data_IF_061248996923
#
_entry.id   IF_061248996923
#
_cell.length_a   1.000
_cell.length_b   1.000
_cell.length_c   1.000
_cell.angle_alpha   90.00
_cell.angle_beta   90.00
_cell.angle_gamma   90.00
#
_symmetry.space_group_name_H-M   'P 1'
#
loop_
_entity.id
_entity.type
_entity.pdbx_description
1 polymer ?
#
# COMPACT_ATOMS: atom_id res chain seq x y z
N UNK A 1 -13.40 2.05 -3.06
CA UNK A 1 -12.75 2.90 -1.69
C UNK A 1 -13.12 4.51 -1.21
N UNK A 2 -13.15 4.63 -0.47
CA UNK A 2 -13.32 6.35 0.14
C UNK A 2 -12.56 6.66 -0.18
N UNK A 3 -12.18 7.67 -1.27
CA UNK A 3 -10.66 8.45 -1.37
C UNK A 3 -10.12 9.26 -0.16
N UNK A 4 -9.65 9.22 0.55
CA UNK A 4 -8.38 9.96 1.75
C UNK A 4 -8.29 11.11 1.55
N UNK A 5 -7.78 11.37 0.37
CA UNK A 5 -8.02 13.31 0.29
C UNK A 5 -9.63 13.40 0.05
N UNK A 6 -10.12 13.17 -0.66
CA UNK A 6 -11.92 13.50 -0.55
C UNK A 6 -12.20 13.51 0.84
N UNK A 7 -12.18 12.49 1.30
CA UNK A 7 -12.48 12.95 2.94
C UNK A 7 -12.03 13.92 3.75
N UNK A 8 -10.53 14.07 3.84
CA UNK A 8 -9.82 15.22 4.21
C UNK A 8 -9.85 16.65 3.54
N UNK A 9 -10.67 16.50 2.28
CA UNK A 9 -10.91 17.71 1.85
C UNK A 9 -12.08 18.16 2.36
N UNK A 10 -13.22 17.26 2.58
CA UNK A 10 -14.80 17.68 3.17
C UNK A 10 -14.57 18.07 4.35
N UNK A 11 -13.63 17.41 5.12
CA UNK A 11 -13.11 17.63 7.15
C UNK A 11 -12.53 19.04 6.89
N UNK A 12 -11.90 19.29 6.18
CA UNK A 12 -11.36 20.69 6.15
C UNK A 12 -12.32 22.08 5.50
N UNK A 13 -13.20 21.77 4.50
CA UNK A 13 -14.34 22.52 4.63
C UNK A 13 -15.41 22.67 5.59
N UNK A 14 -15.82 21.56 5.99
CA UNK A 14 -16.61 21.90 7.39
C UNK A 14 -15.88 22.79 8.61
N UNK A 15 -14.61 22.38 8.83
CA UNK A 15 -14.05 23.29 10.18
C UNK A 15 -13.79 25.11 9.29
N UNK A 16 -13.14 24.86 8.04
CA UNK A 16 -13.31 26.07 7.63
C UNK A 16 -13.86 27.17 6.80
N UNK A 17 -15.35 26.41 6.54
CA UNK A 17 -16.93 26.82 6.18
C UNK A 17 -17.70 27.46 7.06
N UNK A 18 -17.29 26.62 8.31
CA UNK A 18 -18.74 27.11 9.79
C UNK A 18 -18.51 28.49 9.96
N UNK A 19 -19.70 28.64 9.03
CA UNK A 19 -20.86 30.31 8.60
C UNK A 19 -20.91 30.71 10.30
N UNK A 20 -20.16 31.81 10.91
CA UNK A 20 -20.32 32.08 12.46
C UNK A 20 -21.10 33.15 11.96
N UNK A 21 -22.19 32.97 12.11
CA UNK A 21 -23.33 34.15 12.50
C UNK A 21 -23.09 35.18 12.77
N UNK A 22 -22.07 35.66 13.27
CA UNK A 22 -21.51 36.58 13.85
C UNK A 22 -21.01 37.80 13.46
N UNK A 23 -20.30 37.04 11.89
CA UNK A 23 -19.03 38.03 11.01
C UNK A 23 -19.76 37.80 9.53
N UNK A 24 -20.74 38.69 9.13
CA UNK A 24 -20.31 38.80 7.37
C UNK A 24 -19.30 39.28 6.71
N UNK A 25 -18.62 38.36 7.06
CA UNK A 25 -17.48 38.58 6.55
C UNK A 25 -16.96 36.78 6.10
N UNK A 26 -17.15 36.81 5.25
CA UNK A 26 -16.43 35.89 3.57
C UNK A 26 -14.87 36.01 4.17
N UNK A 27 -14.69 34.59 5.06
CA UNK A 27 -13.18 34.37 4.73
C UNK A 27 -12.26 33.93 3.60
N UNK A 28 -11.75 34.95 3.02
CA UNK A 28 -11.18 34.92 1.58
C UNK A 28 -10.58 33.49 1.93
N UNK A 29 -11.06 33.12 0.07
CA UNK A 29 -11.05 31.52 -0.32
C UNK A 29 -9.61 31.45 -0.65
N UNK A 30 -8.80 30.81 0.65
CA UNK A 30 -7.24 30.53 0.77
C UNK A 30 -6.85 30.01 2.02
N UNK A 31 -6.89 30.68 2.65
CA UNK A 31 -6.44 30.17 4.01
C UNK A 31 -6.92 29.90 5.28
N UNK A 32 -6.85 28.67 6.09
CA UNK A 32 -7.77 28.32 7.19
C UNK A 32 -7.33 29.75 8.20
N UNK A 33 -8.00 30.02 9.23
CA UNK A 33 -7.71 30.68 10.03
C UNK A 33 -7.34 30.14 11.50
N UNK A 34 -6.65 30.45 12.20
CA UNK A 34 -5.73 29.92 13.47
C UNK A 34 -6.44 28.90 14.14
N UNK A 35 -7.91 29.48 14.47
CA UNK A 35 -8.59 28.66 15.22
C UNK A 35 -9.02 27.67 14.54
N UNK A 36 -8.94 27.48 13.22
CA UNK A 36 -9.60 26.34 11.92
C UNK A 36 -8.38 25.25 11.89
N UNK A 37 -7.17 25.86 12.23
CA UNK A 37 -6.20 25.18 12.55
C UNK A 37 -5.97 24.47 13.36
N UNK A 38 -6.29 24.94 14.48
CA UNK A 38 -6.37 24.57 15.90
C UNK A 38 -7.49 23.51 15.90
N UNK A 39 -8.79 23.84 15.64
CA UNK A 39 -9.48 22.70 15.60
C UNK A 39 -9.72 21.26 14.66
N UNK A 40 -8.82 21.68 13.64
CA UNK A 40 -8.77 20.45 12.38
C UNK A 40 -7.52 19.77 13.46
N UNK A 41 -6.08 20.16 14.24
CA UNK A 41 -5.47 19.60 14.73
C UNK A 41 -6.25 18.83 15.84
N UNK A 42 -7.14 19.86 16.61
CA UNK A 42 -7.79 18.98 17.53
C UNK A 42 -8.26 17.42 17.22
N UNK A 43 -9.30 17.51 16.20
CA UNK A 43 -9.96 16.44 15.87
C UNK A 43 -9.02 15.58 15.50
N UNK A 44 -8.37 15.78 14.19
CA UNK A 44 -7.21 14.61 14.39
C UNK A 44 -6.34 14.11 14.91
N UNK A 45 -6.01 14.70 16.47
CA UNK A 45 -5.60 14.10 17.52
C UNK A 45 -6.57 13.10 18.18
N UNK A 46 -7.76 13.73 18.61
CA UNK A 46 -8.84 13.11 19.03
C UNK A 46 -9.38 11.95 18.04
N UNK A 47 -9.34 11.91 16.40
CA UNK A 47 -9.37 10.43 15.98
C UNK A 47 -8.03 9.61 16.24
N UNK A 48 -6.90 10.17 16.29
CA UNK A 48 -5.70 9.24 16.76
C UNK A 48 -5.91 9.04 17.74
N UNK A 49 -6.31 9.37 19.32
CA UNK A 49 -6.44 8.56 20.55
C UNK A 49 -7.82 7.43 20.44
N UNK A 50 -8.57 7.84 19.41
CA UNK A 50 -9.37 6.26 19.23
C UNK A 50 -9.14 5.69 19.37
N UNK A 51 -8.54 5.66 17.68
CA UNK A 51 -7.89 4.48 16.88
C UNK A 51 -6.97 3.56 18.01
N UNK A 52 -5.67 4.86 18.31
CA UNK A 52 -5.51 3.73 19.58
C UNK A 52 -5.83 3.03 20.56
N UNK A 53 -7.11 3.68 21.34
CA UNK A 53 -7.55 3.06 22.13
C UNK A 53 -8.66 1.67 21.69
N UNK A 54 -8.95 1.70 20.04
CA UNK A 54 -9.48 0.72 19.94
C UNK A 54 -8.43 -0.37 19.74
N UNK A 55 -7.21 -0.21 19.51
CA UNK A 55 -6.19 -1.19 19.59
C UNK A 55 -5.86 -1.82 20.75
N UNK A 56 -5.87 -1.15 22.25
CA UNK A 56 -5.49 -1.27 23.68
C UNK A 56 -5.82 -3.12 23.58
N UNK A 57 -6.93 -3.15 23.47
CA UNK A 57 -7.11 -4.71 23.46
C UNK A 57 -7.00 -5.41 22.28
N UNK A 58 -6.15 -6.28 22.10
CA UNK A 58 -5.64 -6.89 21.28
C UNK A 58 -6.88 -7.68 20.97
N UNK A 59 -7.56 -8.92 21.95
CA UNK A 59 -8.50 -9.40 21.60
C UNK A 59 -10.02 -9.34 21.11
N UNK A 60 -10.11 -7.97 21.12
CA UNK A 60 -11.15 -7.42 21.10
C UNK A 60 -11.69 -7.60 19.79
N UNK A 61 -13.53 -7.31 19.38
CA UNK A 61 -13.64 -7.82 17.98
C UNK A 61 -13.12 -7.36 16.73
N UNK A 62 -13.28 -5.75 17.11
CA UNK A 62 -12.36 -5.12 16.32
C UNK A 62 -10.77 -5.01 15.49
N UNK A 63 -9.63 -5.59 16.65
CA UNK A 63 -8.50 -5.74 16.55
C UNK A 63 -8.45 -7.42 15.68
N UNK A 64 -9.28 -8.08 16.16
CA UNK A 64 -9.36 -9.41 15.68
C UNK A 64 -9.29 -9.49 14.40
N UNK A 65 -11.05 -8.91 14.03
CA UNK A 65 -11.30 -8.06 12.66
C UNK A 65 -10.11 -7.76 11.92
N UNK A 66 -9.32 -6.86 12.04
CA UNK A 66 -9.05 -6.06 11.51
C UNK A 66 -7.52 -6.94 11.44
N UNK A 67 -6.85 -7.79 12.07
CA UNK A 67 -5.88 -8.54 12.08
C UNK A 67 -6.22 -9.86 10.55
N UNK A 68 -7.46 -10.69 11.02
CA UNK A 68 -7.98 -11.33 9.79
C UNK A 68 -7.93 -10.72 8.34
N UNK A 69 -8.19 -9.68 8.15
CA UNK A 69 -8.46 -8.91 7.01
C UNK A 69 -6.57 -8.96 6.14
N UNK A 70 -5.64 -8.10 7.35
CA UNK A 70 -4.06 -8.25 7.08
C UNK A 70 -3.80 -9.48 6.99
N UNK A 71 -4.67 -11.07 7.59
CA UNK A 71 -3.80 -12.16 7.09
C UNK A 71 -4.19 -12.46 6.15
N UNK A 72 -5.49 -12.20 5.59
CA UNK A 72 -5.90 -12.59 4.56
C UNK A 72 -5.02 -11.62 3.08
N UNK A 73 -4.48 -10.71 3.37
CA UNK A 73 -4.40 -9.95 2.55
C UNK A 73 -2.84 -10.41 2.52
N UNK A 74 -1.92 -10.83 3.32
CA UNK A 74 -0.42 -11.33 3.40
C UNK A 74 -0.61 -12.66 2.81
N UNK A 75 -1.54 -13.76 3.07
CA UNK A 75 -1.69 -15.00 2.67
C UNK A 75 -1.89 -15.18 1.14
N UNK A 76 -2.76 -13.76 0.18
CA UNK A 76 -2.69 -13.59 -1.60
C UNK A 76 -1.33 -12.89 -1.48
N UNK A 77 -0.74 -12.40 -1.22
CA UNK A 77 0.93 -11.43 -1.24
C UNK A 77 1.49 -12.72 -1.17
N UNK A 78 1.74 -13.65 -0.30
CA UNK A 78 2.31 -14.72 -0.55
C UNK A 78 2.35 -15.87 -1.75
N UNK A 79 1.04 -15.97 -1.98
CA UNK A 79 0.50 -16.54 -3.30
C UNK A 79 1.15 -15.99 -4.57
N UNK A 80 0.91 -14.84 -4.41
CA UNK A 80 1.23 -13.66 -5.23
C UNK A 80 3.07 -14.29 -5.71
N UNK A 81 3.85 -13.60 -4.60
CA UNK A 81 4.75 -14.11 -4.70
C UNK A 81 5.76 -15.43 -5.15
N UNK A 82 4.58 -16.21 -4.76
CA UNK A 82 5.33 -17.66 -5.08
C UNK A 82 5.14 -18.05 -6.64
N UNK A 83 4.14 -17.43 -7.40
CA UNK A 83 2.89 -17.60 -8.83
C UNK A 83 4.18 -16.60 -9.96
N UNK A 84 4.73 -15.81 -8.99
CA UNK A 84 5.41 -14.37 -9.54
C UNK A 84 7.39 -15.39 -10.43
N UNK A 85 7.62 -16.15 -8.53
CA UNK A 85 9.27 -16.52 -9.15
C UNK A 85 8.40 -18.14 -9.84
N UNK A 86 7.55 -18.74 -9.68
CA UNK A 86 7.04 -19.64 -10.87
C UNK A 86 6.92 -19.40 -12.76
N UNK A 87 6.45 -18.30 -12.21
CA UNK A 87 6.49 -17.54 -13.38
C UNK A 87 7.90 -17.26 -14.50
N UNK A 88 9.20 -16.50 -13.38
CA UNK A 88 10.39 -16.55 -14.12
C UNK A 88 10.90 -17.47 -14.00
N UNK A 89 10.52 -18.57 -13.01
CA UNK A 89 11.36 -20.21 -13.72
C UNK A 89 11.30 -20.71 -14.77
N UNK A 90 10.03 -20.40 -15.15
CA UNK A 90 9.02 -20.88 -16.22
C UNK A 90 9.49 -20.59 -17.64
N UNK A 91 9.66 -19.26 -17.33
CA UNK A 91 10.19 -18.01 -18.70
C UNK A 91 11.74 -18.60 -18.55
N UNK A 92 12.51 -18.43 -17.73
CA UNK A 92 14.31 -19.02 -18.09
C UNK A 92 14.42 -20.50 -18.29
N UNK A 93 13.74 -21.31 -17.95
CA UNK A 93 13.66 -22.70 -18.28
C UNK A 93 12.95 -22.82 -19.98
N UNK A 94 12.21 -22.09 -20.31
CA UNK A 94 11.84 -22.28 -21.79
C UNK A 94 12.84 -21.62 -22.74
N UNK A 95 13.36 -20.51 -22.12
CA UNK A 95 14.26 -19.73 -23.07
C UNK A 95 15.50 -20.64 -23.12
N UNK A 96 15.89 -21.18 -22.35
CA UNK A 96 17.44 -22.00 -21.79
C UNK A 96 16.85 -23.71 -23.00
N UNK A 97 15.49 -23.89 -23.08
CA UNK A 97 15.55 -25.08 -23.92
C UNK A 97 15.54 -24.87 -25.03
N UNK A 98 14.80 -23.46 -25.79
CA UNK A 98 14.26 -23.44 -27.14
C UNK A 98 16.06 -22.16 -27.68
N UNK A 99 16.73 -21.79 -26.90
CA UNK A 99 18.48 -21.10 -27.41
C UNK A 99 19.41 -21.34 -26.44
N UNK A 100 19.69 -22.44 -25.92
CA UNK A 100 20.23 -22.89 -24.88
C UNK A 100 21.15 -21.38 -24.36
N UNK A 101 20.30 -20.63 -24.33
CA UNK A 101 21.03 -19.06 -23.19
C UNK A 101 19.86 -18.88 -22.33
N UNK A 102 20.21 -18.22 -21.25
CA UNK A 102 19.77 -17.86 -20.24
C UNK A 102 18.96 -15.97 -20.52
N UNK A 103 18.28 -15.87 -20.34
CA UNK A 103 17.86 -14.36 -20.65
C UNK A 103 17.97 -13.48 -19.97
N UNK A 104 17.91 -12.27 -20.39
CA UNK A 104 18.56 -11.27 -19.53
C UNK A 104 17.67 -10.74 -18.43
N UNK A 105 17.82 -10.02 -17.67
CA UNK A 105 17.26 -9.13 -16.75
C UNK A 105 16.01 -8.45 -17.29
N UNK A 106 16.81 -7.78 -18.10
CA UNK A 106 15.75 -6.56 -18.52
C UNK A 106 14.58 -7.45 -19.38
N UNK A 107 14.85 -8.59 -20.36
CA UNK A 107 13.89 -9.57 -21.27
C UNK A 107 13.13 -10.10 -19.98
N UNK A 108 13.31 -10.57 -19.38
CA UNK A 108 12.62 -11.26 -18.06
C UNK A 108 11.73 -10.33 -17.07
N UNK A 109 12.05 -9.02 -17.20
CA UNK A 109 11.40 -7.62 -17.11
C UNK A 109 9.66 -7.23 -17.80
N UNK A 110 10.30 -7.35 -19.51
CA UNK A 110 9.72 -7.02 -19.96
C UNK A 110 8.47 -8.20 -20.38
N UNK A 111 9.23 -9.45 -20.07
CA UNK A 111 7.20 -10.18 -20.33
C UNK A 111 6.64 -10.51 -18.71
N UNK A 112 7.52 -10.73 -18.03
CA UNK A 112 6.70 -10.59 -16.27
C UNK A 112 6.20 -9.62 -16.07
N UNK A 113 6.30 -8.29 -16.29
CA UNK A 113 5.81 -7.19 -15.89
C UNK A 113 6.76 -7.03 -14.65
N UNK A 114 7.60 -7.50 -13.53
CA UNK A 114 7.91 -7.11 -12.58
C UNK A 114 9.16 -6.18 -12.48
N UNK A 115 9.34 -5.73 -11.44
CA UNK A 115 10.42 -4.61 -11.07
C UNK A 115 11.62 -5.95 -11.14
N UNK A 116 13.04 -4.77 -11.66
CA UNK A 116 14.62 -5.39 -11.76
C UNK A 116 14.50 -5.91 -10.24
N UNK A 117 14.45 -5.33 -9.10
CA UNK A 117 14.33 -5.65 -7.83
C UNK A 117 13.84 -7.06 -7.98
N UNK A 118 12.61 -6.92 -7.56
CA UNK A 118 11.85 -7.93 -7.72
C UNK A 118 12.14 -9.66 -8.62
N UNK A 119 12.76 -9.26 -9.95
CA UNK A 119 13.41 -10.29 -10.79
C UNK A 119 14.74 -10.33 -10.24
N UNK A 120 15.58 -9.85 -9.55
CA UNK A 120 16.71 -10.12 -9.02
C UNK A 120 16.54 -11.37 -7.93
N UNK A 121 15.49 -10.86 -7.17
CA UNK A 121 15.26 -11.75 -5.81
C UNK A 121 14.97 -13.13 -5.84
N UNK A 122 13.72 -12.89 -6.86
CA UNK A 122 13.63 -14.18 -7.69
C UNK A 122 15.22 -15.35 -7.84
N UNK A 123 14.92 -14.36 -8.92
CA UNK A 123 16.36 -15.35 -9.48
C UNK A 123 17.71 -15.66 -8.76
N UNK A 124 18.27 -15.00 -7.52
CA UNK A 124 18.75 -15.72 -6.43
C UNK A 124 18.63 -16.46 -5.45
N UNK A 125 16.81 -16.64 -4.97
CA UNK A 125 15.73 -17.65 -4.53
C UNK A 125 15.71 -18.84 -5.17
N UNK A 126 15.73 -18.79 -6.70
CA UNK A 126 15.78 -19.55 -7.54
C UNK A 126 17.26 -20.93 -7.48
N UNK A 127 18.06 -19.72 -7.78
CA UNK A 127 19.73 -20.23 -7.71
C UNK A 127 19.87 -20.98 -6.60
N UNK A 128 19.48 -20.38 -5.06
CA UNK A 128 19.61 -21.23 -4.23
C UNK A 128 18.84 -22.39 -3.93
N UNK A 129 18.00 -22.26 -4.63
CA UNK A 129 17.15 -23.42 -4.80
C UNK A 129 17.60 -24.85 -5.40
N UNK A 130 18.43 -24.59 -6.27
CA UNK A 130 19.57 -25.15 -7.97
C UNK A 130 18.35 -25.28 -8.99
N UNK A 131 17.28 -24.66 -8.94
CA UNK A 131 15.86 -24.65 -9.80
C UNK A 131 16.32 -23.31 -11.12
N UNK A 132 17.74 -23.07 -11.20
CA UNK A 132 18.10 -22.65 -12.32
C UNK A 132 18.54 -23.69 -13.28
N UNK A 133 18.92 -23.74 -14.83
CA UNK A 133 19.74 -23.96 -15.38
C UNK A 133 21.32 -23.81 -14.80
N UNK A 134 22.43 -24.73 -14.40
CA UNK A 134 23.65 -24.21 -14.81
C UNK A 134 24.71 -23.84 -16.08
N UNK A 135 25.43 -22.99 -16.06
CA UNK A 135 25.77 -22.65 -17.39
C UNK A 135 27.34 -23.58 -16.99
#
# INVERSE_FOLDING_TARGET
MRDRQTMARRVRGYVTQSKSAAYNGSSAPGKATSSERKALATMGRRGGKKAAQRWKDRDSDYAQSELAKLERTHRRKRVQGQTTRARIQALVGQSFVETGKLPSRKEIMAETGVSESTVKRHLRELRTAGLLPEL
#
